data_IF_318150615852
#
_entry.id   IF_318150615852
#
_cell.length_a   1.000
_cell.length_b   1.000
_cell.length_c   1.000
_cell.angle_alpha   90.00
_cell.angle_beta   90.00
_cell.angle_gamma   90.00
#
_symmetry.space_group_name_H-M   'P 1'
#
loop_
_entity.id
_entity.type
_entity.pdbx_description
1 polymer ?
#
# COMPACT_ATOMS: atom_id res chain seq x y z
N UNK A 1 0.79 23.45 22.96
CA UNK A 1 -0.75 23.11 22.02
C UNK A 1 -1.27 23.35 20.59
N UNK A 2 -0.48 24.57 20.27
CA UNK A 2 -0.98 25.07 19.29
C UNK A 2 -0.51 24.19 17.83
N UNK A 3 0.30 23.24 18.02
CA UNK A 3 0.44 22.48 16.94
C UNK A 3 -0.64 21.31 17.08
N UNK A 4 -0.80 20.70 18.59
CA UNK A 4 -2.05 19.67 18.64
C UNK A 4 -3.21 20.13 17.76
N UNK A 5 -3.48 21.98 18.05
CA UNK A 5 -4.80 22.63 17.88
C UNK A 5 -4.81 22.55 16.45
N UNK A 6 -3.72 22.75 15.78
CA UNK A 6 -4.19 22.69 13.95
C UNK A 6 -4.47 21.11 13.27
N UNK A 7 -3.49 20.14 14.25
CA UNK A 7 -4.37 18.35 14.18
C UNK A 7 -5.32 18.59 13.95
N UNK A 8 -5.52 18.74 15.33
CA UNK A 8 -7.30 18.47 15.67
C UNK A 8 -8.21 18.99 14.66
N UNK A 9 -8.44 20.27 14.31
CA UNK A 9 -9.48 21.27 12.90
C UNK A 9 -9.30 20.15 11.72
N UNK A 10 -7.98 19.90 11.36
CA UNK A 10 -8.28 19.01 10.47
C UNK A 10 -8.60 17.90 10.09
N UNK A 11 -8.43 17.20 11.61
CA UNK A 11 -8.81 15.63 11.16
C UNK A 11 -10.23 15.84 12.05
N UNK A 12 -11.07 16.68 11.62
CA UNK A 12 -12.46 16.62 11.53
C UNK A 12 -13.36 15.95 10.70
N UNK A 13 -14.36 15.24 11.39
CA UNK A 13 -14.85 14.02 10.98
C UNK A 13 -16.02 14.66 9.92
N UNK A 14 -16.72 15.67 10.68
CA UNK A 14 -17.64 16.66 9.65
C UNK A 14 -17.39 17.52 8.17
N UNK A 15 -16.76 17.71 6.86
CA UNK A 15 -16.47 18.09 6.17
C UNK A 15 -16.43 19.94 6.27
N UNK A 16 -18.05 20.30 6.77
CA UNK A 16 -18.38 21.92 6.41
C UNK A 16 -17.46 22.39 8.08
N UNK A 17 -17.10 21.68 9.26
CA UNK A 17 -16.30 22.22 10.30
C UNK A 17 -15.08 22.20 10.19
N UNK A 18 -14.46 21.10 8.91
CA UNK A 18 -12.94 20.96 8.80
C UNK A 18 -12.56 22.52 8.70
N UNK A 19 -11.67 22.65 8.55
CA UNK A 19 -10.18 23.50 8.07
C UNK A 19 -10.33 23.68 6.17
N UNK A 20 -11.03 24.51 5.94
CA UNK A 20 -10.66 24.97 4.45
C UNK A 20 -8.86 25.38 4.49
N UNK A 21 -8.38 25.28 3.38
CA UNK A 21 -7.27 25.54 3.66
C UNK A 21 -6.60 27.36 3.56
N UNK A 22 -7.61 28.01 3.51
CA UNK A 22 -7.16 29.45 3.16
C UNK A 22 -6.98 29.65 5.25
N UNK A 23 -8.11 28.67 6.18
CA UNK A 23 -8.33 29.03 7.56
C UNK A 23 -6.87 28.14 8.33
N UNK A 24 -6.45 27.15 7.28
CA UNK A 24 -5.20 26.44 7.68
C UNK A 24 -3.81 27.25 7.57
N UNK A 25 -3.73 27.86 6.38
CA UNK A 25 -2.63 28.72 6.20
C UNK A 25 -2.72 30.08 7.36
N UNK A 26 -3.96 30.61 7.84
CA UNK A 26 -3.68 31.53 8.60
C UNK A 26 -3.90 31.14 10.15
N UNK A 27 -3.63 29.35 10.42
CA UNK A 27 -3.22 28.79 11.83
C UNK A 27 -2.32 29.74 12.33
N UNK A 28 -2.30 29.95 13.92
CA UNK A 28 -1.34 29.60 14.40
C UNK A 28 0.01 29.24 14.88
N UNK A 29 -0.22 28.09 14.54
CA UNK A 29 0.83 27.19 14.58
C UNK A 29 1.77 27.34 12.57
N UNK A 30 1.28 28.03 11.69
CA UNK A 30 1.52 28.04 10.55
C UNK A 30 2.05 29.20 10.03
N UNK A 31 1.12 30.15 10.46
CA UNK A 31 1.84 31.53 10.49
C UNK A 31 1.43 31.85 12.24
N UNK A 32 2.60 32.69 12.82
CA UNK A 32 2.04 32.74 13.87
C UNK A 32 1.86 34.65 14.24
N UNK A 33 1.03 35.03 15.06
CA UNK A 33 0.64 36.41 15.02
C UNK A 33 1.42 37.10 15.98
N UNK A 34 1.87 36.42 17.19
CA UNK A 34 2.67 36.98 18.61
C UNK A 34 4.43 36.16 18.68
N UNK A 35 4.76 36.95 18.70
CA UNK A 35 5.87 36.99 19.41
C UNK A 35 6.23 35.64 20.11
N UNK A 36 5.22 35.20 21.06
CA UNK A 36 5.01 34.42 22.32
C UNK A 36 4.86 33.30 21.09
N UNK A 37 3.89 33.02 20.36
CA UNK A 37 3.30 31.75 19.46
C UNK A 37 4.65 31.10 19.02
N UNK A 38 5.25 32.13 18.53
CA UNK A 38 6.63 31.71 17.37
C UNK A 38 7.89 31.40 18.27
N UNK A 39 7.66 32.05 19.54
CA UNK A 39 8.92 30.85 20.45
C UNK A 39 8.54 29.48 20.79
N UNK A 40 6.84 29.28 21.22
CA UNK A 40 6.36 28.14 21.86
C UNK A 40 6.72 27.12 20.35
N UNK A 41 6.58 27.97 18.83
CA UNK A 41 6.63 26.75 17.98
C UNK A 41 8.55 26.42 18.33
N UNK A 42 9.39 27.33 18.12
CA UNK A 42 10.23 27.27 17.82
C UNK A 42 11.03 26.35 19.17
N UNK A 43 10.68 25.74 20.49
CA UNK A 43 11.22 25.38 21.19
C UNK A 43 10.26 24.22 21.27
N UNK A 44 9.31 23.91 20.41
CA UNK A 44 8.71 22.52 20.30
C UNK A 44 9.87 21.31 19.56
N UNK A 45 9.64 20.78 19.83
CA UNK A 45 10.55 19.35 19.60
C UNK A 45 9.46 18.10 18.78
N UNK A 46 10.08 17.81 17.76
CA UNK A 46 9.37 16.56 17.15
C UNK A 46 10.39 15.27 17.73
N UNK A 47 9.04 14.34 18.08
CA UNK A 47 9.78 12.91 18.75
C UNK A 47 10.58 12.31 17.35
N UNK A 48 12.13 12.46 17.17
CA UNK A 48 12.73 12.21 15.99
C UNK A 48 13.04 10.33 16.15
N UNK A 49 12.92 9.81 17.41
CA UNK A 49 12.96 8.57 17.86
C UNK A 49 11.63 7.74 16.94
N UNK A 50 10.51 8.07 17.30
CA UNK A 50 9.08 7.43 16.74
C UNK A 50 9.17 7.69 15.44
N UNK A 51 9.39 8.68 14.96
CA UNK A 51 9.52 9.03 13.79
C UNK A 51 10.17 7.82 12.97
N UNK A 52 12.02 8.00 13.16
CA UNK A 52 12.76 7.04 12.25
C UNK A 52 12.34 5.63 12.63
N UNK A 53 11.59 5.18 13.59
CA UNK A 53 11.10 3.55 14.00
C UNK A 53 9.68 3.18 13.14
N UNK A 54 8.46 4.40 13.01
CA UNK A 54 7.73 4.14 11.60
C UNK A 54 8.05 4.46 10.12
N UNK A 55 9.23 4.90 9.72
CA UNK A 55 9.73 5.02 8.59
C UNK A 55 10.34 3.93 8.23
N UNK A 56 11.11 3.19 9.12
CA UNK A 56 12.10 1.95 8.85
C UNK A 56 10.67 1.06 9.15
N UNK A 57 9.50 0.90 9.55
CA UNK A 57 8.87 -0.33 9.22
C UNK A 57 8.44 -0.04 8.40
N UNK A 58 7.77 0.92 7.36
CA UNK A 58 7.03 1.29 6.36
C UNK A 58 8.01 1.08 5.02
N UNK A 59 9.17 1.23 5.44
CA UNK A 59 10.72 0.69 4.21
C UNK A 59 10.47 -0.90 4.41
N UNK A 60 10.50 -1.93 5.35
CA UNK A 60 10.33 -3.07 5.80
C UNK A 60 9.00 -3.91 4.89
N UNK A 61 8.06 -2.69 5.05
CA UNK A 61 6.45 -3.38 4.88
C UNK A 61 6.70 -3.31 2.98
N UNK A 62 7.31 -2.49 2.46
CA UNK A 62 7.51 -2.34 1.36
C UNK A 62 8.39 -3.39 0.64
N UNK A 63 9.70 -3.40 1.57
CA UNK A 63 10.82 -4.43 1.13
C UNK A 63 10.11 -5.55 0.97
N UNK A 64 9.23 -6.23 1.84
CA UNK A 64 8.50 -7.36 1.99
C UNK A 64 7.77 -7.95 0.98
N UNK A 65 7.11 -6.50 0.45
CA UNK A 65 6.24 -6.61 -0.72
C UNK A 65 6.99 -6.60 -2.15
N UNK A 66 8.13 -6.47 -2.09
CA UNK A 66 8.57 -6.36 -3.41
C UNK A 66 9.22 -7.53 -3.72
N UNK A 67 10.23 -8.30 -2.53
CA UNK A 67 10.57 -9.70 -2.33
C UNK A 67 9.74 -10.95 -2.96
N UNK A 68 8.06 -10.60 -1.68
CA UNK A 68 7.09 -11.13 -2.02
C UNK A 68 6.47 -11.35 -3.38
N UNK A 69 6.40 -10.20 -4.22
CA UNK A 69 6.28 -10.28 -5.68
C UNK A 69 6.99 -10.69 -6.49
N UNK A 70 8.42 -10.55 -6.57
CA UNK A 70 9.75 -11.39 -7.22
C UNK A 70 9.39 -12.76 -6.77
N UNK A 71 9.12 -13.26 -5.77
CA UNK A 71 9.44 -14.62 -5.55
C UNK A 71 7.76 -15.44 -5.86
N UNK A 72 7.23 -15.02 -6.11
CA UNK A 72 5.20 -15.54 -6.80
C UNK A 72 5.33 -15.33 -7.93
N UNK A 73 6.24 -14.11 -8.51
CA UNK A 73 6.74 -14.06 -10.19
C UNK A 73 7.29 -14.95 -10.74
N UNK A 74 8.82 -15.26 -9.99
CA UNK A 74 9.99 -16.49 -10.34
C UNK A 74 9.08 -18.00 -10.43
N UNK A 75 8.52 -18.42 -9.06
CA UNK A 75 7.83 -19.55 -8.57
C UNK A 75 6.60 -19.73 -10.07
N UNK A 76 5.84 -18.67 -10.39
CA UNK A 76 5.02 -18.73 -11.38
C UNK A 76 5.01 -19.13 -12.58
N UNK A 77 6.28 -17.96 -13.34
CA UNK A 77 6.84 -18.32 -14.71
C UNK A 77 7.83 -19.59 -14.23
N UNK A 78 8.48 -20.16 -12.96
CA UNK A 78 9.34 -21.57 -13.38
C UNK A 78 8.35 -22.91 -13.59
N UNK A 79 7.22 -22.34 -13.06
CA UNK A 79 6.04 -23.59 -13.12
C UNK A 79 5.41 -23.52 -14.58
N UNK A 80 5.30 -22.39 -14.87
CA UNK A 80 5.15 -22.75 -16.58
C UNK A 80 6.17 -23.13 -17.90
N UNK A 81 7.08 -23.14 -17.15
CA UNK A 81 8.45 -22.98 -18.46
C UNK A 81 8.73 -24.84 -17.69
N UNK A 82 8.27 -25.20 -16.61
CA UNK A 82 7.82 -26.82 -16.12
C UNK A 82 7.01 -27.63 -16.68
N UNK A 83 6.02 -26.87 -16.66
CA UNK A 83 4.90 -27.41 -17.90
C UNK A 83 4.69 -27.23 -18.95
N UNK A 84 5.89 -26.97 -19.40
CA UNK A 84 6.27 -27.43 -21.25
C UNK A 84 7.52 -28.33 -21.07
N UNK A 85 7.34 -29.49 -20.82
CA UNK A 85 7.72 -30.58 -21.03
C UNK A 85 7.70 -31.35 -22.58
N UNK A 86 8.74 -30.71 -23.36
CA UNK A 86 8.77 -31.69 -24.63
C UNK A 86 7.66 -31.63 -25.60
N UNK A 87 7.38 -30.92 -26.03
CA UNK A 87 6.15 -30.64 -27.47
C UNK A 87 6.98 -30.32 -28.75
N UNK A 88 7.85 -30.40 -28.63
CA UNK A 88 8.81 -29.75 -29.91
C UNK A 88 9.56 -31.12 -30.36
N UNK A 89 9.63 -32.09 -29.36
CA UNK A 89 10.40 -33.37 -30.42
C UNK A 89 9.42 -34.55 -30.01
N UNK A 90 8.18 -35.19 -31.28
CA UNK A 90 7.73 -35.88 -31.82
C UNK A 90 6.52 -35.92 -32.60
N UNK A 91 6.91 -35.33 -33.85
CA UNK A 91 6.13 -35.09 -35.37
C UNK A 91 5.98 -36.74 -35.79
N UNK A 92 5.43 -37.77 -35.09
CA UNK A 92 5.10 -38.55 -35.75
C UNK A 92 3.39 -38.70 -35.45
N UNK A 93 2.24 -38.29 -36.56
CA UNK A 93 1.06 -38.99 -36.73
C UNK A 93 0.99 -40.28 -36.25
N UNK A 94 -0.23 -40.72 -35.65
CA UNK A 94 -1.03 -42.01 -35.64
C UNK A 94 -2.69 -41.18 -34.91
N UNK A 95 -3.78 -41.29 -35.75
CA UNK A 95 -4.66 -40.74 -35.24
C UNK A 95 -5.35 -42.01 -34.23
N UNK A 96 -6.14 -41.69 -33.62
CA UNK A 96 -7.22 -42.46 -33.19
C UNK A 96 -7.99 -41.59 -32.18
N UNK A 97 -9.65 -41.85 -32.11
CA UNK A 97 -10.90 -40.95 -31.32
C UNK A 97 -10.93 -40.54 -30.01
N UNK A 98 -11.36 -39.77 -29.52
CA UNK A 98 -12.36 -39.48 -28.79
C UNK A 98 -12.07 -40.14 -26.64
N UNK A 99 -11.85 -38.62 -25.65
CA UNK A 99 -13.27 -38.76 -24.69
C UNK A 99 -13.56 -37.46 -24.17
N UNK A 100 -14.81 -36.86 -24.30
CA UNK A 100 -14.34 -35.66 -23.44
C UNK A 100 -15.11 -35.77 -22.15
N UNK A 101 -14.25 -35.61 -21.29
CA UNK A 101 -14.33 -35.56 -19.80
C UNK A 101 -13.74 -35.06 -18.92
N UNK A 102 -13.78 -34.02 -17.98
CA UNK A 102 -12.90 -33.57 -17.17
C UNK A 102 -11.70 -32.52 -16.72
N UNK A 103 -12.58 -31.61 -17.40
CA UNK A 103 -11.66 -30.07 -17.43
C UNK A 103 -13.08 -29.04 -17.18
N UNK A 104 -13.52 -29.23 -16.10
CA UNK A 104 -14.10 -27.97 -15.04
C UNK A 104 -14.21 -28.62 -13.60
N UNK A 105 -13.61 -27.46 -12.54
CA UNK A 105 -14.13 -26.36 -12.24
C UNK A 105 -12.61 -25.60 -12.17
N UNK A 106 -12.25 -24.58 -12.36
CA UNK A 106 -11.13 -23.38 -11.45
C UNK A 106 -12.38 -22.78 -10.60
N UNK A 107 -11.79 -22.84 -8.88
CA UNK A 107 -12.27 -22.53 -7.96
C UNK A 107 -12.11 -21.28 -7.86
N UNK A 108 -13.17 -20.15 -8.31
CA UNK A 108 -13.59 -18.78 -7.95
C UNK A 108 -12.99 -18.17 -6.57
N UNK A 109 -11.73 -17.51 -6.52
CA UNK A 109 -11.39 -17.05 -5.58
C UNK A 109 -12.45 -16.09 -5.00
N UNK A 110 -13.01 -16.24 -3.95
CA UNK A 110 -14.11 -15.00 -3.68
C UNK A 110 -13.62 -13.56 -2.96
N UNK A 111 -13.35 -12.44 -3.29
CA UNK A 111 -12.62 -11.45 -2.55
C UNK A 111 -14.41 -10.65 -1.79
N UNK A 112 -13.94 -10.86 -0.59
CA UNK A 112 -14.75 -10.59 0.65
C UNK A 112 -14.39 -8.89 0.47
N UNK A 113 -15.49 -7.94 0.17
CA UNK A 113 -15.79 -6.21 0.36
C UNK A 113 -15.83 -6.12 2.02
N UNK A 114 -15.44 -5.54 2.74
CA UNK A 114 -15.83 -4.81 4.39
C UNK A 114 -16.47 -3.44 4.07
N UNK A 115 -17.70 -3.19 4.51
CA UNK A 115 -17.64 -1.92 4.56
C UNK A 115 -17.16 -1.32 5.49
#
# INVERSE_FOLDING_TARGET
ELAKDFIRKLLVKETRKRLTIQEALRHPWITPVDNQQALVRRESVVNLENFKKQYVRRRWKLSFSIVSLCNHLTRTLMKKVHLQPDEDLRNCESDTEEDIAKRKALHSRRRSSTS
#
